data_IF_084130519591
#
_entry.id   IF_084130519591
#
_cell.length_a   1.000
_cell.length_b   1.000
_cell.length_c   1.000
_cell.angle_alpha   90.00
_cell.angle_beta   90.00
_cell.angle_gamma   90.00
#
_symmetry.space_group_name_H-M   'P 1'
#
loop_
_entity.id
_entity.type
_entity.pdbx_description
1 polymer ?
#
# COMPACT_ATOMS: atom_id res chain seq x y z
N UNK A 1 -17.90 32.07 0.56
CA UNK A 1 -16.89 31.49 -0.87
C UNK A 1 -16.18 30.64 0.18
N UNK A 2 -15.91 29.45 -0.71
CA UNK A 2 -14.44 28.36 0.32
C UNK A 2 -13.30 28.56 -0.40
N UNK A 3 -12.21 28.81 0.71
CA UNK A 3 -10.90 28.92 0.30
C UNK A 3 -10.44 27.83 -0.54
N UNK A 4 -9.73 28.29 -1.62
CA UNK A 4 -9.32 27.66 -2.47
C UNK A 4 -8.26 26.40 -1.89
N UNK A 5 -7.64 26.50 -0.90
CA UNK A 5 -6.95 25.50 -0.10
C UNK A 5 -7.84 24.14 0.09
N UNK A 6 -9.11 24.40 0.20
CA UNK A 6 -10.14 23.24 0.56
C UNK A 6 -10.47 23.07 -0.63
N UNK A 7 -10.31 23.41 -1.54
CA UNK A 7 -10.56 23.03 -3.01
C UNK A 7 -9.80 22.32 -3.69
N UNK A 8 -8.80 22.20 -3.33
CA UNK A 8 -7.70 22.38 -3.77
C UNK A 8 -7.56 20.42 -2.93
N UNK A 9 -7.21 21.06 -1.69
CA UNK A 9 -7.50 19.39 -0.97
C UNK A 9 -8.46 18.61 -1.17
N UNK A 10 -9.69 18.81 -1.38
CA UNK A 10 -10.98 18.28 -1.87
C UNK A 10 -10.45 17.12 -3.46
N UNK A 11 -9.64 17.79 -4.34
CA UNK A 11 -8.94 17.58 -6.13
C UNK A 11 -8.21 17.04 -5.25
N UNK A 12 -7.51 16.60 -4.48
CA UNK A 12 -6.07 15.92 -4.16
C UNK A 12 -6.46 14.57 -3.62
N UNK A 13 -7.71 14.47 -2.63
CA UNK A 13 -8.32 13.92 -1.91
C UNK A 13 -9.04 12.63 -3.33
N UNK A 14 -9.67 13.28 -4.61
CA UNK A 14 -10.42 12.35 -4.92
C UNK A 14 -8.86 12.05 -5.85
N UNK A 15 -7.95 12.52 -6.57
CA UNK A 15 -6.76 11.61 -7.17
C UNK A 15 -5.96 10.65 -6.12
N UNK A 16 -6.50 10.76 -5.19
CA UNK A 16 -5.63 9.50 -4.09
C UNK A 16 -6.66 8.58 -3.80
N UNK A 17 -8.25 8.96 -4.22
CA UNK A 17 -9.25 7.43 -4.24
C UNK A 17 -9.22 6.60 -5.53
N UNK A 18 -8.93 7.63 -6.52
CA UNK A 18 -8.68 7.17 -7.62
C UNK A 18 -7.48 6.28 -8.46
N UNK A 19 -6.56 6.76 -7.79
CA UNK A 19 -5.45 6.29 -7.60
C UNK A 19 -5.13 4.50 -6.63
N UNK A 20 -5.88 4.94 -5.48
CA UNK A 20 -5.87 3.80 -4.51
C UNK A 20 -6.77 2.56 -4.91
N UNK A 21 -7.71 3.01 -6.00
CA UNK A 21 -8.95 2.40 -6.61
C UNK A 21 -8.78 1.25 -7.52
N UNK A 22 -7.18 1.73 -8.22
CA UNK A 22 -7.17 0.97 -9.20
C UNK A 22 -6.57 -0.21 -9.11
N UNK A 23 -6.06 -1.28 -10.07
CA UNK A 23 -5.62 -2.57 -9.44
C UNK A 23 -4.40 -2.24 -10.29
N UNK A 24 -3.27 -2.01 -9.25
CA UNK A 24 -1.80 -1.61 -9.93
C UNK A 24 -1.14 -2.81 -10.22
N UNK A 25 -0.41 -3.25 -11.41
CA UNK A 25 0.62 -4.32 -11.55
C UNK A 25 1.90 -4.06 -11.30
N UNK A 26 2.18 -5.40 -11.01
CA UNK A 26 3.31 -5.10 -10.12
C UNK A 26 4.73 -3.68 -10.85
N UNK A 27 4.67 -4.07 -12.22
CA UNK A 27 5.61 -2.82 -12.56
C UNK A 27 5.23 -1.31 -12.61
N UNK A 28 3.79 -1.08 -12.28
CA UNK A 28 3.31 0.25 -12.37
C UNK A 28 2.88 0.66 -10.74
N UNK A 29 3.60 -0.32 -9.91
CA UNK A 29 3.32 -0.53 -8.04
C UNK A 29 4.32 0.87 -7.94
N UNK A 30 5.69 0.95 -8.02
CA UNK A 30 6.80 1.76 -7.66
C UNK A 30 6.34 3.37 -8.03
N UNK A 31 5.61 3.45 -9.44
CA UNK A 31 5.24 4.91 -10.09
C UNK A 31 3.72 5.41 -9.16
N UNK A 32 2.69 4.04 -8.87
CA UNK A 32 1.44 4.46 -8.14
C UNK A 32 2.33 5.14 -6.43
N UNK A 33 2.96 4.33 -5.93
CA UNK A 33 3.56 4.86 -4.63
C UNK A 33 3.87 5.81 -4.60
N UNK A 34 4.83 6.10 -5.70
CA UNK A 34 5.57 8.41 -5.88
C UNK A 34 4.29 8.84 -5.78
N UNK A 35 3.35 8.43 -6.96
CA UNK A 35 2.46 9.46 -7.19
C UNK A 35 1.60 9.53 -5.67
N UNK A 36 1.37 8.95 -4.70
CA UNK A 36 0.62 8.82 -3.86
C UNK A 36 1.57 9.66 -2.79
N UNK A 37 2.48 9.57 -2.24
CA UNK A 37 3.49 10.37 -1.97
C UNK A 37 3.85 11.83 -2.10
N UNK A 38 3.67 11.80 -3.46
CA UNK A 38 3.76 13.12 -3.99
C UNK A 38 2.03 14.10 -3.57
N UNK A 39 1.12 13.29 -3.70
CA UNK A 39 -0.30 13.75 -3.41
C UNK A 39 -0.36 13.90 -1.54
N UNK A 40 0.29 13.46 -1.08
CA UNK A 40 0.62 13.39 1.02
C UNK A 40 1.54 14.44 0.94
N UNK A 41 2.52 14.91 0.22
CA UNK A 41 3.26 15.87 0.70
C UNK A 41 2.82 17.38 -0.08
N UNK A 42 1.97 17.17 -0.50
CA UNK A 42 1.01 18.63 -1.13
C UNK A 42 -0.08 18.72 -0.52
N UNK A 43 -0.43 17.56 0.28
CA UNK A 43 -1.47 17.69 1.49
C UNK A 43 -1.08 18.26 2.98
N UNK A 44 0.24 18.15 3.13
CA UNK A 44 0.87 18.22 4.19
C UNK A 44 1.10 20.02 3.90
N UNK A 45 1.78 21.07 2.31
CA UNK A 45 1.91 22.02 2.67
C UNK A 45 0.67 22.67 2.58
N UNK A 46 -1.01 22.09 2.00
CA UNK A 46 -2.31 22.85 2.44
C UNK A 46 -2.52 22.65 3.99
N UNK A 47 -2.25 21.69 4.39
CA UNK A 47 -2.64 21.79 6.14
C UNK A 47 -2.75 23.11 6.25
N UNK A 48 -1.30 24.05 6.90
CA UNK A 48 -1.53 25.21 7.44
C UNK A 48 -2.38 26.01 6.52
N UNK A 49 -2.70 25.70 5.70
CA UNK A 49 -3.66 26.86 5.21
C UNK A 49 -5.08 27.15 5.36
N UNK A 50 -5.76 25.87 5.93
CA UNK A 50 -6.40 24.96 6.11
C UNK A 50 -6.84 25.28 7.62
N UNK A 51 -6.98 26.92 8.17
CA UNK A 51 -7.15 27.31 9.94
C UNK A 51 -8.43 27.97 10.15
N UNK A 52 -8.74 27.83 11.72
CA UNK A 52 -9.98 28.63 11.81
C UNK A 52 -9.55 30.29 11.90
N UNK A 53 -10.47 31.12 11.45
CA UNK A 53 -12.16 30.67 12.11
C UNK A 53 -12.34 30.61 10.34
N UNK A 54 -13.58 29.48 10.67
CA UNK A 54 -14.49 28.93 9.37
C UNK A 54 -15.73 29.42 9.00
N UNK A 55 -15.81 29.87 7.90
CA UNK A 55 -17.64 30.59 7.17
C UNK A 55 -18.39 29.10 7.87
N UNK A 56 -19.38 29.58 7.97
CA UNK A 56 -20.66 28.87 7.66
C UNK A 56 -20.29 27.80 6.56
N UNK A 57 -20.06 28.08 4.88
CA UNK A 57 -20.33 27.34 3.84
C UNK A 57 -19.08 26.59 4.17
N UNK A 58 -17.91 27.11 4.66
CA UNK A 58 -16.52 25.83 4.59
C UNK A 58 -16.79 24.80 6.10
N UNK A 59 -17.53 25.54 7.30
CA UNK A 59 -17.83 24.04 7.67
C UNK A 59 -18.93 22.81 6.87
N UNK A 60 -19.78 23.36 6.44
CA UNK A 60 -20.49 22.46 5.82
C UNK A 60 -19.64 21.57 5.05
N UNK A 61 -18.64 22.45 3.66
CA UNK A 61 -17.91 22.14 3.01
C UNK A 61 -17.03 20.73 3.72
N UNK A 62 -16.37 21.28 4.77
CA UNK A 62 -15.51 20.88 5.64
C UNK A 62 -15.61 19.32 6.38
N UNK A 63 -17.21 19.14 6.22
CA UNK A 63 -17.74 18.26 6.78
C UNK A 63 -17.75 16.78 5.90
N UNK A 64 -18.11 17.05 4.17
CA UNK A 64 -18.35 16.05 3.15
C UNK A 64 -16.41 15.96 3.27
N UNK A 65 -15.66 16.74 3.51
CA UNK A 65 -14.01 16.71 3.45
C UNK A 65 -14.06 15.77 4.11
N UNK A 66 -14.55 15.43 5.76
CA UNK A 66 -14.11 15.14 6.74
C UNK A 66 -14.53 13.42 6.22
N UNK A 67 -15.69 13.17 5.36
CA UNK A 67 -16.17 12.27 5.40
C UNK A 67 -15.43 11.13 4.07
N UNK A 68 -14.94 11.97 3.01
CA UNK A 68 -14.02 11.62 2.50
C UNK A 68 -12.59 10.81 2.94
N UNK A 69 -12.08 11.84 3.88
CA UNK A 69 -10.97 11.50 4.45
C UNK A 69 -11.29 9.85 5.08
N UNK A 70 -11.99 9.50 5.61
CA UNK A 70 -12.68 8.29 5.85
C UNK A 70 -12.24 7.38 5.16
N UNK A 71 -12.45 7.55 3.63
CA UNK A 71 -12.38 6.59 3.03
C UNK A 71 -11.41 6.67 2.22
N UNK A 72 -10.32 7.81 2.74
CA UNK A 72 -8.71 7.72 1.73
C UNK A 72 -7.90 6.79 2.80
N UNK A 73 -8.60 7.05 4.22
CA UNK A 73 -7.57 6.27 5.40
C UNK A 73 -8.12 4.66 4.86
N UNK A 74 -9.14 4.63 4.56
CA UNK A 74 -9.50 2.47 4.60
C UNK A 74 -8.99 2.24 2.87
N UNK A 75 -9.05 3.05 1.89
CA UNK A 75 -8.06 2.69 0.88
C UNK A 75 -7.27 2.96 0.87
N UNK A 76 -6.10 3.41 1.51
CA UNK A 76 -4.91 3.78 1.91
C UNK A 76 -4.00 2.26 2.64
N UNK A 77 -4.53 2.35 3.51
CA UNK A 77 -4.54 0.66 4.08
C UNK A 77 -5.21 -0.90 3.07
N UNK A 78 -5.76 -0.60 2.75
CA UNK A 78 -6.66 -1.24 1.63
C UNK A 78 -4.88 -1.76 0.55
N UNK A 79 -5.08 -0.56 0.20
CA UNK A 79 -3.45 -0.63 -0.78
C UNK A 79 -2.48 -1.13 -0.13
N UNK A 80 -2.17 -0.67 0.74
CA UNK A 80 -0.34 -1.39 1.86
C UNK A 80 -1.00 -2.86 2.03
N UNK A 81 -1.62 -3.33 2.45
CA UNK A 81 -2.22 -4.73 2.58
C UNK A 81 -2.19 -5.36 1.28
N UNK A 82 -2.41 -4.72 0.54
CA UNK A 82 -2.11 -5.89 -0.99
C UNK A 82 -0.66 -5.73 -1.34
N UNK A 83 0.29 -4.86 -1.19
CA UNK A 83 1.21 -4.52 -1.57
C UNK A 83 2.01 -5.73 -0.17
N UNK A 84 1.79 -5.46 0.83
CA UNK A 84 2.60 -6.53 1.80
C UNK A 84 2.11 -8.44 1.43
N UNK A 85 0.90 -8.61 0.96
CA UNK A 85 0.41 -9.56 0.56
C UNK A 85 1.05 -9.97 -0.37
N UNK A 86 1.08 -9.62 -1.83
CA UNK A 86 2.28 -9.34 -2.80
C UNK A 86 3.55 -9.86 -2.47
N UNK A 87 4.08 -9.21 -1.68
CA UNK A 87 5.05 -9.18 -1.09
C UNK A 87 5.59 -10.62 -0.57
N UNK A 88 5.01 -11.29 0.29
CA UNK A 88 4.45 -12.70 0.92
C UNK A 88 4.52 -13.40 -0.16
N UNK A 89 3.20 -13.80 -1.05
CA UNK A 89 3.18 -14.30 -2.25
C UNK A 89 4.48 -14.56 -3.04
N UNK A 90 5.76 -13.59 -3.55
CA UNK A 90 6.81 -13.79 -4.39
C UNK A 90 7.63 -14.27 -3.29
N UNK A 91 7.58 -14.47 -1.96
CA UNK A 91 8.63 -15.02 -1.11
C UNK A 91 8.27 -16.35 -0.55
N UNK A 92 7.10 -16.77 -0.93
CA UNK A 92 6.72 -18.48 -0.35
C UNK A 92 6.72 -18.67 -2.09
N UNK A 93 6.40 -18.52 -3.14
CA UNK A 93 6.65 -18.93 -4.25
C UNK A 93 8.28 -19.16 -4.48
N UNK A 94 9.02 -18.40 -4.16
CA UNK A 94 10.72 -18.55 -4.00
C UNK A 94 11.23 -19.71 -2.82
N UNK A 95 10.71 -20.05 -1.77
CA UNK A 95 10.46 -21.07 -0.99
C UNK A 95 10.34 -22.18 -1.25
N UNK A 96 9.17 -22.30 -2.28
CA UNK A 96 8.54 -23.24 -2.38
C UNK A 96 9.36 -24.35 -3.70
N UNK A 97 10.10 -22.90 -4.52
CA UNK A 97 10.82 -23.55 -5.96
C UNK A 97 12.26 -23.89 -5.09
N UNK A 98 12.45 -23.42 -3.81
CA UNK A 98 13.92 -24.35 -3.46
C UNK A 98 13.52 -25.73 -3.11
N UNK A 99 12.45 -25.76 -1.90
CA UNK A 99 12.46 -27.04 -1.70
C UNK A 99 11.40 -28.47 -2.56
N UNK A 100 11.19 -28.02 -4.13
CA UNK A 100 10.92 -28.62 -5.37
C UNK A 100 12.86 -29.38 -5.66
N UNK A 101 13.54 -28.09 -5.55
CA UNK A 101 14.95 -28.58 -6.09
C UNK A 101 15.88 -29.28 -5.47
N UNK A 102 15.27 -29.44 -4.25
CA UNK A 102 16.00 -30.42 -2.99
C UNK A 102 15.20 -31.46 -2.06
N UNK A 103 14.59 -32.41 -3.22
CA UNK A 103 14.27 -33.73 -2.39
C UNK A 103 15.06 -34.93 -1.95
N UNK A 104 16.86 -34.29 -1.82
CA UNK A 104 17.63 -35.58 -1.91
C UNK A 104 18.83 -35.01 -0.39
N UNK A 105 18.51 -33.72 -0.11
CA UNK A 105 18.95 -33.27 1.10
C UNK A 105 19.12 -33.45 2.40
N UNK A 106 17.64 -34.21 2.87
CA UNK A 106 17.71 -34.53 3.38
C UNK A 106 17.59 -36.35 3.99
N UNK A 107 18.36 -36.66 3.14
CA UNK A 107 18.90 -38.27 2.83
C UNK A 107 19.97 -38.08 4.30
N UNK A 108 19.44 -38.07 5.99
CA UNK A 108 20.10 -38.70 7.16
C UNK A 108 20.95 -39.61 6.43
N UNK A 109 22.14 -39.39 5.75
CA UNK A 109 23.30 -40.32 5.82
C UNK A 109 23.49 -40.85 7.42
N UNK A 110 22.71 -41.80 8.71
CA UNK A 110 22.98 -42.47 9.46
C UNK A 110 23.76 -43.57 9.25
N UNK A 111 24.99 -43.35 9.64
CA UNK A 111 26.08 -44.30 8.95
C UNK A 111 25.81 -45.66 9.11
N UNK A 112 26.64 -46.78 8.60
CA UNK A 112 27.32 -48.00 9.30
C UNK A 112 26.24 -49.14 9.15
N UNK A 113 26.20 -50.02 8.15
CA UNK A 113 26.68 -50.93 8.20
C UNK A 113 27.53 -51.50 7.03
N UNK A 114 28.82 -51.44 6.97
CA UNK A 114 29.37 -53.20 6.31
C UNK A 114 29.23 -54.09 6.45
N UNK A 115 29.02 -54.76 5.53
CA UNK A 115 29.28 -56.58 5.66
C UNK A 115 29.98 -56.96 4.57
N UNK A 116 31.30 -57.19 4.45
CA UNK A 116 32.15 -57.39 4.14
C UNK A 116 31.26 -58.97 3.25
N UNK A 117 32.17 -59.07 1.88
CA UNK A 117 31.99 -60.73 1.32
C UNK A 117 32.28 -61.60 1.88
N UNK A 118 32.06 -62.11 2.14
CA UNK A 118 32.26 -63.65 1.48
C UNK A 118 30.89 -64.83 1.54
#
# INVERSE_FOLDING_TARGET
>A
MIRPAMTVWRDVTMKLLALTAKHTSEEQRDKTILSIEGLLDDRDKLQPHIAAPFTAEEKAFGKELVTMEADVQKKLDLFRKRIRLDISDTQSKKGNMKNYLNPYSNVARDGTFYDTKQ
#
